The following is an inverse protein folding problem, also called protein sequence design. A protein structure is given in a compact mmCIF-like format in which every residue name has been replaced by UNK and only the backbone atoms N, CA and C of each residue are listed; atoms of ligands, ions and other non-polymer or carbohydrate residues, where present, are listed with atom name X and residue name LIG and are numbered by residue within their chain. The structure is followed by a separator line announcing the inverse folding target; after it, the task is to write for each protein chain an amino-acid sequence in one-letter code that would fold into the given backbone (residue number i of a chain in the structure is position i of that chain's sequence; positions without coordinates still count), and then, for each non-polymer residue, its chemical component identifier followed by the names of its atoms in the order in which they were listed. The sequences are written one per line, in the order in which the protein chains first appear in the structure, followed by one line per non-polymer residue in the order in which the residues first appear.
data_IF_672062209450
#
_entry.id   IF_672062209450
#
_cell.length_a   1.000
_cell.length_b   1.000
_cell.length_c   1.000
_cell.angle_alpha   90.00
_cell.angle_beta   90.00
_cell.angle_gamma   90.00
#
_symmetry.space_group_name_H-M   'P 1'
#
loop_
_entity.id
_entity.type
_entity.pdbx_description
1 polymer ?
#
# COMPACT_ATOMS: atom_id res chain seq x y z
N UNK A 1 4.97 24.61 -9.95
CA UNK A 1 5.05 23.60 -11.54
C UNK A 1 6.40 24.13 -12.22
N UNK A 2 7.35 23.23 -12.16
CA UNK A 2 8.52 23.77 -12.82
C UNK A 2 8.38 23.08 -14.17
N UNK A 3 8.84 24.28 -15.07
CA UNK A 3 8.87 24.07 -16.51
C UNK A 3 10.76 23.99 -16.85
N UNK A 4 11.16 22.75 -17.64
CA UNK A 4 12.69 22.86 -18.24
C UNK A 4 12.27 22.21 -19.65
N UNK A 5 13.07 22.61 -20.51
CA UNK A 5 13.47 21.76 -22.28
C UNK A 5 14.46 20.91 -22.07
N UNK A 6 14.22 19.39 -22.22
CA UNK A 6 15.48 18.64 -22.42
C UNK A 6 15.36 18.51 -23.81
N UNK A 7 16.72 17.81 -24.60
CA UNK A 7 16.65 17.22 -25.40
C UNK A 7 16.95 15.48 -25.22
N UNK A 8 17.02 14.65 -26.41
CA UNK A 8 17.00 13.59 -26.37
C UNK A 8 18.34 13.51 -25.56
N UNK A 9 18.50 12.40 -24.52
CA UNK A 9 20.12 12.33 -24.36
C UNK A 9 20.45 12.98 -22.87
N UNK A 10 19.44 14.00 -22.56
CA UNK A 10 19.88 14.76 -21.20
C UNK A 10 19.01 14.24 -20.42
N UNK A 11 19.61 14.47 -19.29
CA UNK A 11 18.80 14.24 -17.70
C UNK A 11 18.45 14.81 -17.27
N UNK A 12 17.37 15.28 -15.96
CA UNK A 12 17.44 15.66 -14.96
C UNK A 12 17.10 14.90 -13.63
N UNK A 13 17.87 15.71 -12.38
CA UNK A 13 17.36 14.91 -10.91
C UNK A 13 16.86 15.32 -10.22
N UNK A 14 15.73 14.88 -9.52
CA UNK A 14 14.66 15.34 -8.09
C UNK A 14 15.13 14.81 -7.13
N UNK A 15 15.58 15.73 -6.60
CA UNK A 15 16.49 15.26 -4.82
C UNK A 15 17.46 14.25 -5.34
N UNK A 16 18.26 13.67 -3.98
CA UNK A 16 19.08 13.02 -4.43
C UNK A 16 18.97 11.17 -5.06
N UNK A 17 17.62 10.83 -5.07
CA UNK A 17 17.40 9.52 -6.05
C UNK A 17 16.61 9.47 -6.81
N UNK A 18 16.16 10.30 -7.48
CA UNK A 18 15.53 10.19 -8.81
C UNK A 18 16.07 10.99 -9.83
N UNK A 19 16.33 9.97 -10.79
CA UNK A 19 16.87 10.43 -12.16
C UNK A 19 15.43 10.51 -13.23
N UNK A 20 15.44 11.22 -13.94
CA UNK A 20 14.99 10.95 -15.52
C UNK A 20 15.61 11.43 -16.49
N UNK A 21 15.46 10.80 -17.61
CA UNK A 21 16.21 10.72 -19.08
C UNK A 21 15.09 10.61 -19.88
N UNK A 22 15.73 11.75 -21.13
CA UNK A 22 14.82 11.63 -22.27
C UNK A 22 15.51 10.50 -22.92
N UNK A 23 14.80 9.69 -23.67
CA UNK A 23 15.55 8.74 -24.09
C UNK A 23 15.36 9.24 -25.69
N UNK A 24 14.44 9.80 -26.05
CA UNK A 24 14.20 10.17 -27.31
C UNK A 24 12.54 11.08 -27.57
N UNK A 25 12.16 11.47 -28.68
CA UNK A 25 11.38 11.77 -28.59
C UNK A 25 10.75 11.63 -30.64
N UNK A 26 9.90 11.25 -30.85
CA UNK A 26 8.84 10.77 -32.16
C UNK A 26 7.62 11.32 -32.49
N UNK A 27 8.04 12.11 -33.18
CA UNK A 27 6.41 12.75 -33.57
C UNK A 27 5.78 13.66 -31.82
N UNK A 28 4.54 13.12 -31.69
CA UNK A 28 3.70 14.27 -30.59
C UNK A 28 4.55 12.65 -29.01
N UNK A 29 5.08 11.44 -29.55
CA UNK A 29 5.49 10.73 -28.27
C UNK A 29 6.65 11.45 -27.67
N UNK A 30 7.61 10.93 -26.49
CA UNK A 30 8.39 10.80 -25.96
C UNK A 30 8.80 9.77 -24.88
N UNK A 31 10.23 9.35 -25.43
CA UNK A 31 10.42 8.23 -24.53
C UNK A 31 11.00 9.08 -23.50
N UNK A 32 11.07 8.31 -21.87
CA UNK A 32 11.43 8.82 -20.81
C UNK A 32 11.49 7.29 -19.89
N UNK A 33 13.08 7.99 -19.52
CA UNK A 33 13.76 6.32 -18.29
C UNK A 33 13.62 7.15 -17.51
N UNK A 34 12.72 6.62 -16.02
CA UNK A 34 13.07 6.75 -14.54
C UNK A 34 13.61 6.15 -14.05
N UNK A 35 14.73 6.48 -13.04
CA UNK A 35 15.14 5.77 -11.94
C UNK A 35 14.88 6.45 -10.20
N UNK A 36 14.33 5.47 -9.85
CA UNK A 36 13.81 5.82 -8.44
C UNK A 36 14.49 4.35 -7.99
N UNK A 37 14.57 4.45 -5.90
CA UNK A 37 14.15 3.30 -5.65
C UNK A 37 13.24 2.78 -4.95
N UNK A 38 13.04 1.49 -4.32
CA UNK A 38 12.06 0.74 -4.86
C UNK A 38 10.62 1.46 -3.27
N UNK A 39 11.39 2.13 -2.91
CA UNK A 39 9.88 2.71 -2.00
C UNK A 39 9.12 3.62 -2.85
N UNK A 40 10.03 4.52 -3.79
CA UNK A 40 8.99 4.96 -4.54
C UNK A 40 8.28 4.60 -5.47
N UNK A 41 6.88 4.48 -5.73
CA UNK A 41 6.15 3.85 -6.50
C UNK A 41 5.81 4.80 -7.95
N UNK A 42 6.60 4.47 -9.30
CA UNK A 42 5.55 4.69 -10.28
C UNK A 42 5.12 4.27 -11.48
N UNK A 43 3.98 5.23 -11.69
CA UNK A 43 2.63 5.09 -12.40
C UNK A 43 2.37 6.03 -13.50
N UNK A 44 1.93 5.64 -14.39
CA UNK A 44 1.40 6.52 -15.94
C UNK A 44 0.10 7.36 -15.27
N UNK A 45 0.12 8.66 -15.37
CA UNK A 45 -1.47 9.18 -14.85
C UNK A 45 -2.03 8.62 -14.66
N UNK A 46 -2.76 8.17 -16.17
CA UNK A 46 -4.05 7.54 -16.64
C UNK A 46 -4.62 6.38 -15.33
N UNK A 47 -3.16 5.46 -15.56
CA UNK A 47 -3.36 4.38 -13.84
C UNK A 47 -3.56 5.00 -12.51
N UNK A 48 -2.61 6.22 -12.31
CA UNK A 48 -2.77 6.82 -11.06
C UNK A 48 -3.82 7.57 -10.94
N UNK A 49 -5.24 8.06 -11.61
CA UNK A 49 -6.26 8.35 -11.99
C UNK A 49 -7.09 7.25 -11.05
N UNK A 50 -6.81 6.00 -11.68
CA UNK A 50 -7.75 4.60 -11.78
C UNK A 50 -7.37 4.35 -10.55
N UNK A 51 -6.20 4.21 -9.84
CA UNK A 51 -5.80 4.12 -8.69
C UNK A 51 -6.08 4.89 -7.35
N UNK A 52 -6.26 5.56 -7.46
CA UNK A 52 -6.69 7.25 -6.68
C UNK A 52 -7.79 7.48 -6.24
N UNK A 53 -8.94 6.71 -7.81
CA UNK A 53 -10.04 6.59 -7.57
C UNK A 53 -10.61 5.56 -6.20
N UNK A 54 -9.74 4.74 -5.75
CA UNK A 54 -10.19 4.07 -5.02
C UNK A 54 -10.27 4.15 -3.56
N UNK A 55 -11.65 4.65 -3.15
CA UNK A 55 -11.46 5.36 -2.17
C UNK A 55 -10.88 4.80 -1.20
N UNK A 56 -9.88 5.44 -0.07
CA UNK A 56 -9.48 4.70 1.13
C UNK A 56 -10.86 4.42 1.97
N UNK A 57 -10.74 3.16 1.73
CA UNK A 57 -11.96 2.43 3.06
C UNK A 57 -11.76 3.15 4.13
N UNK A 58 -12.71 3.51 4.59
CA UNK A 58 -12.70 3.98 5.82
C UNK A 58 -12.35 2.49 6.86
N UNK A 59 -11.71 3.20 8.05
CA UNK A 59 -11.13 2.19 8.90
C UNK A 59 -12.50 1.07 9.84
N UNK A 60 -13.39 1.58 10.17
CA UNK A 60 -14.89 1.51 10.39
C UNK A 60 -15.44 1.02 9.16
N UNK A 61 -15.70 1.05 8.78
CA UNK A 61 -16.37 -0.07 7.21
C UNK A 61 -15.38 -1.48 7.14
N UNK A 62 -13.65 -1.20 7.31
CA UNK A 62 -13.34 -2.77 7.20
C UNK A 62 -13.72 -3.27 8.41
N UNK A 63 -13.75 -2.84 9.48
CA UNK A 63 -13.99 -2.97 10.64
C UNK A 63 -15.47 -3.72 10.65
N UNK A 64 -16.14 -3.31 10.41
CA UNK A 64 -17.72 -3.29 10.32
C UNK A 64 -18.06 -4.66 9.07
N UNK A 65 -16.94 -4.82 8.28
CA UNK A 65 -17.60 -6.21 7.07
C UNK A 65 -16.51 -7.21 7.68
N UNK A 66 -14.85 -7.07 8.54
CA UNK A 66 -14.99 -8.08 8.85
C UNK A 66 -15.71 -8.86 10.13
N UNK A 67 -16.13 -7.77 10.64
CA UNK A 67 -16.84 -8.76 12.29
C UNK A 67 -18.11 -9.08 11.65
N UNK A 68 -18.91 -9.15 10.10
CA UNK A 68 -19.70 -9.48 9.99
C UNK A 68 -19.69 -10.93 9.06
N UNK A 69 -18.57 -11.23 8.49
CA UNK A 69 -18.12 -11.88 8.18
C UNK A 69 -17.20 -13.24 9.17
N UNK A 70 -16.73 -12.86 9.86
CA UNK A 70 -15.64 -13.36 10.85
C UNK A 70 -16.25 -13.04 12.61
N UNK A 71 -16.83 -13.97 12.99
CA UNK A 71 -17.55 -13.87 14.32
C UNK A 71 -16.28 -14.30 15.28
N UNK A 72 -15.77 -13.37 16.60
CA UNK A 72 -14.70 -13.63 17.28
C UNK A 72 -15.13 -14.76 18.44
N UNK A 73 -14.83 -15.55 18.54
CA UNK A 73 -13.16 -15.98 17.98
C UNK A 73 -13.31 -16.48 16.80
N UNK A 74 -11.88 -16.20 15.94
CA UNK A 74 -12.04 -16.65 14.45
C UNK A 74 -10.41 -16.74 14.37
N UNK A 75 -10.82 -17.96 13.47
CA UNK A 75 -8.96 -18.70 13.25
C UNK A 75 -8.21 -17.71 12.42
N UNK A 76 -6.67 -17.44 12.34
CA UNK A 76 -6.39 -16.65 11.70
C UNK A 76 -5.19 -16.91 10.99
N UNK A 77 -4.50 -16.11 9.68
CA UNK A 77 -3.10 -16.53 9.70
C UNK A 77 -2.20 -14.69 9.72
N UNK A 78 -1.84 -14.61 10.93
CA UNK A 78 -1.35 -13.53 10.80
C UNK A 78 0.27 -13.05 10.50
N UNK A 79 0.75 -12.04 9.72
CA UNK A 79 2.29 -12.16 8.92
C UNK A 79 2.39 -10.66 9.34
N UNK A 80 3.29 -10.60 10.84
CA UNK A 80 3.91 -8.98 11.04
C UNK A 80 4.75 -7.63 10.59
N UNK A 81 5.30 -8.61 9.46
CA UNK A 81 5.72 -7.70 8.10
C UNK A 81 5.73 -8.44 6.66
N UNK A 82 6.16 -7.93 5.58
CA UNK A 82 5.61 -8.38 4.58
C UNK A 82 7.11 -9.41 4.06
N UNK A 83 6.75 -10.42 4.02
CA UNK A 83 7.81 -11.74 3.35
C UNK A 83 7.93 -12.32 4.82
N UNK A 84 7.28 -12.14 5.97
CA UNK A 84 7.72 -13.32 7.18
C UNK A 84 6.69 -14.46 6.65
N UNK A 85 6.94 -15.29 7.46
CA UNK A 85 6.24 -16.65 7.32
C UNK A 85 5.22 -15.98 8.64
N UNK A 86 3.86 -16.65 7.79
CA UNK A 86 2.58 -17.02 8.49
C UNK A 86 2.40 -17.36 9.57
N UNK A 87 1.89 -17.10 10.55
CA UNK A 87 1.80 -17.24 11.94
C UNK A 87 0.24 -18.10 12.04
N UNK A 88 -0.37 -19.30 12.50
CA UNK A 88 -1.37 -19.16 12.88
C UNK A 88 -1.55 -19.17 14.05
N UNK A 89 -2.92 -18.42 14.16
CA UNK A 89 -3.21 -18.18 15.65
C UNK A 89 -4.51 -17.98 15.84
N UNK A 90 -5.43 -17.57 16.89
CA UNK A 90 -6.99 -16.91 17.11
C UNK A 90 -7.12 -15.56 17.27
N UNK A 91 -8.18 -14.52 17.43
CA UNK A 91 -8.33 -13.31 17.56
C UNK A 91 -8.96 -13.73 18.70
N UNK A 92 -8.89 -12.57 19.77
CA UNK A 92 -9.54 -12.36 21.34
C UNK A 92 -10.41 -11.90 20.88
N UNK A 93 -10.99 -10.72 20.70
CA UNK A 93 -12.13 -10.38 20.37
C UNK A 93 -12.43 -9.78 18.69
N UNK A 94 -13.62 -9.01 19.00
CA UNK A 94 -13.83 -8.16 17.19
C UNK A 94 -12.96 -7.37 17.44
N UNK A 95 -12.92 -6.87 15.82
CA UNK A 95 -12.03 -6.41 15.18
C UNK A 95 -12.57 -4.67 16.10
N UNK A 96 -11.62 -3.69 16.17
CA UNK A 96 -11.75 -2.24 16.77
C UNK A 96 -11.25 -1.10 15.73
N UNK A 97 -11.74 -0.25 15.50
CA UNK A 97 -10.37 1.19 15.22
C UNK A 97 -10.08 1.43 16.43
N UNK A 98 -8.43 1.57 16.10
CA UNK A 98 -7.53 2.24 16.83
C UNK A 98 -7.64 3.37 17.54
N UNK A 99 -7.26 4.11 18.39
CA UNK A 99 -7.18 5.97 18.59
C UNK A 99 -6.00 6.63 17.35
N UNK A 100 -5.26 5.68 16.81
CA UNK A 100 -4.64 6.19 15.64
C UNK A 100 -5.73 6.12 14.09
N UNK A 101 -6.44 6.10 14.74
CA UNK A 101 -7.80 5.44 13.10
C UNK A 101 -7.59 4.25 12.61
N UNK A 102 -6.40 3.52 12.72
CA UNK A 102 -6.21 2.43 11.85
C UNK A 102 -7.17 1.12 12.25
N UNK A 103 -7.63 0.32 11.56
CA UNK A 103 -8.48 -1.30 11.97
C UNK A 103 -7.64 -1.77 11.90
N UNK A 104 -8.13 -3.02 13.27
CA UNK A 104 -7.18 -3.74 14.22
C UNK A 104 -7.87 -4.90 14.96
N UNK A 105 -7.23 -5.82 15.15
CA UNK A 105 -7.69 -6.46 16.01
C UNK A 105 -7.03 -7.47 16.62
N UNK A 106 -7.22 -7.87 17.86
CA UNK A 106 -6.62 -8.73 18.93
C UNK A 106 -6.53 -10.20 18.92
N UNK A 107 -5.10 -10.86 18.98
CA UNK A 107 -4.67 -12.17 18.58
C UNK A 107 -4.08 -12.71 20.02
N UNK A 108 -4.40 -13.96 19.76
CA UNK A 108 -3.25 -14.69 21.17
C UNK A 108 -2.07 -14.18 20.73
N UNK A 109 -1.16 -14.54 22.30
CA UNK A 109 0.00 -14.73 22.08
C UNK A 109 1.29 -13.10 21.59
N UNK A 110 -0.26 -12.10 21.43
CA UNK A 110 0.45 -10.95 21.00
C UNK A 110 0.26 -9.47 22.28
N UNK A 111 0.57 -8.72 22.78
CA UNK A 111 0.56 -8.00 23.75
C UNK A 111 -0.18 -6.14 23.48
N UNK A 112 0.03 -6.44 21.92
CA UNK A 112 -0.52 -5.36 21.03
C UNK A 112 -1.54 -5.55 20.12
N UNK A 113 -2.88 -4.92 20.27
CA UNK A 113 -3.60 -4.75 18.36
C UNK A 113 -2.79 -4.77 17.57
N UNK A 114 -2.97 -6.12 16.76
CA UNK A 114 -2.11 -5.63 15.16
C UNK A 114 -3.16 -5.49 14.00
N UNK A 115 -2.68 -4.99 12.87
CA UNK A 115 -3.24 -4.45 12.01
C UNK A 115 -4.27 -5.38 10.90
N UNK A 116 -5.18 -5.13 11.21
CA UNK A 116 -6.42 -6.10 10.62
C UNK A 116 -6.09 -6.66 8.93
N UNK A 117 -5.03 -6.20 7.81
CA UNK A 117 -4.36 -6.12 6.54
C UNK A 117 -3.33 -6.75 6.74
N UNK A 118 -2.68 -7.05 8.24
CA UNK A 118 -1.96 -8.43 8.74
C UNK A 118 -2.34 -9.72 8.69
N UNK A 119 -3.62 -9.60 8.70
CA UNK A 119 -4.34 -11.31 8.84
C UNK A 119 -5.48 -11.41 7.73
N UNK A 120 -5.18 -12.53 7.76
CA UNK A 120 -6.58 -13.83 6.77
C UNK A 120 -6.91 -14.64 7.53
N UNK A 121 -8.43 -14.62 7.20
CA UNK A 121 -9.02 -15.44 8.01
C UNK A 121 -9.09 -16.67 7.77
N UNK A 122 -8.91 -18.19 8.53
CA UNK A 122 -9.14 -19.30 7.88
C UNK A 122 -10.40 -19.69 8.57
N UNK A 123 -10.97 -20.25 7.21
CA UNK A 123 -12.62 -20.49 6.83
C UNK A 123 -12.67 -22.15 7.45
#
# INVERSE_FOLDING_TARGET
MLILTRRPGETLHIGDNITVTVLGSQGDQVRLGITAPDDVAIHRSEIYQQIGNVRPVPPAELVEAWNREHPAPALIEYRPYRGAEPQRTRTVGRASVSLGGAAVIWIEGQSAPVALRACTAIS
#
